data_IF_213198220413
#
_entry.id   IF_213198220413
#
_cell.length_a   1.000
_cell.length_b   1.000
_cell.length_c   1.000
_cell.angle_alpha   90.00
_cell.angle_beta   90.00
_cell.angle_gamma   90.00
#
_symmetry.space_group_name_H-M   'P 1'
#
loop_
_entity.id
_entity.type
_entity.pdbx_description
1 polymer ?
#
# COMPACT_ATOMS: atom_id res chain seq x y z
N UNK A 1 10.44 10.03 -6.88
CA UNK A 1 10.15 9.03 -5.92
C UNK A 1 8.53 8.38 -5.78
N UNK A 2 7.89 9.50 -6.32
CA UNK A 2 6.24 9.38 -6.01
C UNK A 2 5.88 8.12 -7.25
N UNK A 3 6.48 8.28 -8.72
CA UNK A 3 5.95 6.90 -9.46
C UNK A 3 6.57 5.62 -9.15
N UNK A 4 7.89 5.73 -8.21
CA UNK A 4 8.23 4.85 -7.50
C UNK A 4 7.38 3.77 -6.50
N UNK A 5 6.74 4.68 -6.03
CA UNK A 5 6.14 4.19 -5.22
C UNK A 5 4.80 3.43 -5.35
N UNK A 6 4.19 3.74 -6.88
CA UNK A 6 2.50 3.34 -7.45
C UNK A 6 3.38 2.10 -8.11
N UNK A 7 4.78 1.90 -8.81
CA UNK A 7 4.75 0.99 -9.35
C UNK A 7 5.73 -0.26 -8.38
N UNK A 8 5.96 0.08 -7.44
CA UNK A 8 6.38 -0.66 -6.45
C UNK A 8 4.95 -1.62 -6.04
N UNK A 9 4.04 -1.03 -5.60
CA UNK A 9 2.96 -1.92 -5.02
C UNK A 9 1.99 -2.17 -6.18
N UNK A 10 2.37 -1.90 -7.51
CA UNK A 10 2.16 -2.93 -8.65
C UNK A 10 2.87 -4.21 -8.66
N UNK A 11 3.85 -3.65 -8.64
CA UNK A 11 4.78 -5.42 -8.81
C UNK A 11 4.97 -5.69 -7.39
N UNK A 12 4.68 -5.55 -6.69
CA UNK A 12 4.46 -6.22 -5.22
C UNK A 12 3.13 -7.16 -5.44
N UNK A 13 2.56 -6.96 -5.74
CA UNK A 13 0.97 -7.55 -6.52
C UNK A 13 1.12 -8.14 -7.45
N UNK A 14 1.87 -8.12 -8.61
CA UNK A 14 2.27 -9.01 -9.77
C UNK A 14 2.69 -9.56 -8.91
N UNK A 15 4.18 -9.97 -8.17
CA UNK A 15 4.42 -11.01 -7.47
C UNK A 15 3.44 -12.04 -6.71
N UNK A 16 2.84 -11.41 -5.73
CA UNK A 16 1.86 -11.94 -4.94
C UNK A 16 0.91 -13.41 -5.97
N UNK A 17 0.48 -12.32 -7.39
CA UNK A 17 -0.22 -13.01 -7.82
C UNK A 17 0.18 -14.34 -9.18
N UNK A 18 1.67 -13.83 -9.41
CA UNK A 18 2.27 -15.10 -9.97
C UNK A 18 2.61 -15.95 -9.02
N UNK A 19 2.64 -15.93 -7.45
CA UNK A 19 2.57 -16.59 -6.62
C UNK A 19 1.26 -17.67 -6.57
N UNK A 20 0.29 -16.53 -6.62
CA UNK A 20 -1.07 -17.57 -7.14
C UNK A 20 -1.37 -18.45 -7.86
N UNK A 21 -0.57 -17.86 -8.73
CA UNK A 21 -1.06 -18.59 -10.19
C UNK A 21 -0.07 -19.50 -10.20
N UNK A 22 1.26 -19.60 -9.84
CA UNK A 22 2.19 -20.83 -9.92
C UNK A 22 1.79 -22.05 -8.63
N UNK A 23 0.52 -21.65 -7.59
CA UNK A 23 0.14 -22.06 -6.22
C UNK A 23 1.38 -22.66 -5.70
N UNK A 24 2.39 -21.53 -5.76
CA UNK A 24 3.76 -21.62 -4.33
C UNK A 24 3.32 -21.67 -3.58
N UNK A 25 3.08 -22.69 -2.92
CA UNK A 25 3.03 -23.01 -1.08
C UNK A 25 4.18 -22.46 -0.46
N UNK A 26 4.40 -21.01 0.64
CA UNK A 26 5.13 -20.51 1.40
C UNK A 26 5.99 -19.28 1.35
N UNK A 27 6.31 -18.88 2.69
CA UNK A 27 7.06 -17.72 2.81
C UNK A 27 8.20 -17.51 1.84
N UNK A 28 8.77 -18.60 1.24
CA UNK A 28 10.37 -18.69 1.07
C UNK A 28 10.02 -17.74 -0.45
N UNK A 29 8.77 -18.07 -1.26
CA UNK A 29 8.59 -17.20 -2.59
C UNK A 29 9.00 -15.73 -2.51
N UNK A 30 8.43 -15.49 -1.57
CA UNK A 30 7.93 -13.79 -1.28
C UNK A 30 9.59 -13.51 -0.47
N UNK A 31 10.19 -13.96 -0.02
CA UNK A 31 11.41 -14.15 0.77
C UNK A 31 12.34 -13.64 0.00
N UNK A 32 12.79 -15.03 -1.30
CA UNK A 32 13.66 -14.77 -2.22
C UNK A 32 13.40 -13.30 -3.45
N UNK A 33 12.31 -13.29 -3.43
CA UNK A 33 11.51 -11.69 -4.35
C UNK A 33 11.77 -10.79 -3.65
N UNK A 34 11.78 -10.69 -1.91
CA UNK A 34 12.09 -9.25 -1.87
C UNK A 34 13.90 -9.43 -1.38
N UNK A 35 14.37 -10.16 -1.31
CA UNK A 35 16.10 -9.99 -1.21
C UNK A 35 16.33 -10.07 -2.55
N UNK A 36 15.74 -10.25 -3.79
CA UNK A 36 16.27 -10.14 -4.90
C UNK A 36 16.20 -8.81 -5.46
N UNK A 37 14.96 -8.12 -4.84
CA UNK A 37 14.32 -6.63 -5.61
C UNK A 37 15.60 -5.51 -4.16
N UNK A 38 16.24 -6.21 -3.20
CA UNK A 38 16.70 -5.54 -2.32
C UNK A 38 18.31 -5.38 -2.79
N UNK A 39 18.92 -6.67 -3.18
CA UNK A 39 19.81 -6.90 -4.03
C UNK A 39 20.01 -5.87 -5.45
N UNK A 40 18.77 -6.41 -6.13
CA UNK A 40 18.87 -5.02 -7.45
C UNK A 40 18.67 -3.55 -6.89
N UNK A 41 18.35 -3.15 -6.07
CA UNK A 41 17.75 -1.66 -5.39
C UNK A 41 19.53 -1.30 -4.79
N UNK A 42 20.08 -2.43 -4.37
CA UNK A 42 21.29 -1.51 -3.18
C UNK A 42 22.44 -1.71 -5.32
N UNK A 43 22.58 -2.52 -6.19
CA UNK A 43 23.36 -2.54 -6.96
C UNK A 43 23.23 -1.59 -7.96
N UNK A 44 21.45 -1.13 -7.84
CA UNK A 44 21.24 0.39 -8.98
C UNK A 44 22.03 1.46 -8.08
N UNK A 45 21.62 1.68 -6.37
CA UNK A 45 22.16 2.74 -5.96
C UNK A 45 23.43 2.98 -6.00
N UNK A 46 24.56 1.48 -5.73
CA UNK A 46 25.86 2.00 -5.78
C UNK A 46 26.31 2.26 -7.30
N UNK A 47 25.61 2.33 -8.50
CA UNK A 47 26.08 2.49 -9.40
C UNK A 47 25.40 4.14 -9.78
N UNK A 48 24.53 4.68 -9.33
CA UNK A 48 23.96 5.93 -9.01
C UNK A 48 24.61 6.85 -8.20
N UNK A 49 25.08 6.25 -7.29
CA UNK A 49 26.22 7.39 -6.14
C UNK A 49 27.66 7.50 -7.11
N UNK A 50 27.85 7.27 -7.92
CA UNK A 50 29.43 7.39 -8.76
C UNK A 50 28.48 8.68 -9.94
N UNK A 51 27.15 8.75 -10.05
CA UNK A 51 26.66 9.74 -10.71
C UNK A 51 26.18 11.01 -10.07
N UNK A 52 27.02 11.73 -9.26
CA UNK A 52 26.76 12.60 -8.65
C UNK A 52 25.59 13.75 -9.54
N UNK A 53 24.22 13.71 -8.93
CA UNK A 53 23.92 15.04 -9.83
C UNK A 53 23.07 15.42 -8.32
N UNK A 54 23.03 16.86 -8.44
CA UNK A 54 22.90 18.39 -7.78
C UNK A 54 21.56 17.30 -6.79
N UNK A 55 21.93 17.67 -5.65
CA UNK A 55 21.02 16.94 -4.15
C UNK A 55 19.90 18.30 -4.23
N UNK A 56 18.27 17.67 -4.38
CA UNK A 56 17.23 17.92 -4.54
C UNK A 56 17.24 18.11 -2.71
N UNK A 57 16.22 19.33 -2.19
CA UNK A 57 16.12 18.97 -1.14
C UNK A 57 15.10 18.99 -0.70
N UNK A 58 14.87 17.55 -0.14
CA UNK A 58 13.95 16.16 0.21
C UNK A 58 13.28 16.33 1.19
N UNK A 59 13.55 17.33 2.09
CA UNK A 59 13.46 17.65 3.59
C UNK A 59 11.53 17.51 3.99
N UNK A 60 11.00 17.54 2.85
CA UNK A 60 9.80 17.29 3.01
C UNK A 60 9.59 15.71 3.36
N UNK A 61 10.03 14.33 2.90
CA UNK A 61 9.64 13.92 2.73
C UNK A 61 9.53 13.26 4.50
N UNK A 62 10.08 14.07 5.44
CA UNK A 62 10.16 13.98 6.59
C UNK A 62 8.78 14.22 7.27
N UNK A 63 8.09 14.62 6.88
CA UNK A 63 6.13 15.29 6.66
C UNK A 63 5.61 13.82 6.59
N UNK A 64 5.85 12.95 5.26
CA UNK A 64 5.55 12.02 4.72
C UNK A 64 5.65 10.50 6.09
N UNK A 65 6.72 10.21 6.61
CA UNK A 65 7.47 9.68 7.34
C UNK A 65 6.32 10.06 9.27
N UNK A 66 6.48 11.71 9.39
CA UNK A 66 5.69 11.35 10.44
C UNK A 66 4.12 10.95 10.02
N UNK A 67 3.90 11.14 9.15
CA UNK A 67 2.36 10.71 8.93
C UNK A 67 2.49 9.64 9.20
N UNK A 68 3.31 8.50 8.21
CA UNK A 68 3.18 7.09 8.64
C UNK A 68 3.45 6.61 9.86
N UNK A 69 4.10 7.41 10.47
CA UNK A 69 4.20 7.45 12.30
C UNK A 69 2.82 7.84 13.08
N UNK A 70 1.86 8.81 12.81
CA UNK A 70 0.64 9.11 13.51
C UNK A 70 -0.16 8.00 13.15
N UNK A 71 -0.08 7.72 11.84
CA UNK A 71 -1.17 6.12 10.87
C UNK A 71 -0.81 4.98 11.93
N UNK A 72 0.20 4.61 11.87
CA UNK A 72 0.85 4.21 12.81
C UNK A 72 0.16 3.48 14.52
N UNK A 73 0.28 4.91 15.02
CA UNK A 73 0.01 5.21 16.31
C UNK A 73 -1.64 4.98 16.30
N UNK A 74 -2.27 5.99 15.05
CA UNK A 74 -3.59 5.58 15.06
C UNK A 74 -3.96 3.65 15.57
N UNK A 75 -3.61 3.46 14.05
CA UNK A 75 -3.52 1.69 14.41
C UNK A 75 -3.63 1.19 15.47
N UNK A 76 -2.47 0.76 16.70
CA UNK A 76 -2.34 0.68 17.71
C UNK A 76 -3.07 0.83 18.74
N UNK A 77 -3.71 2.31 18.80
CA UNK A 77 -5.38 2.47 19.18
C UNK A 77 -6.59 1.90 19.14
N UNK A 78 -6.80 1.75 18.13
CA UNK A 78 -8.12 0.98 17.30
C UNK A 78 -8.13 -0.38 17.54
N UNK A 79 -8.13 -0.98 18.49
CA UNK A 79 -8.39 -2.07 19.32
C UNK A 79 -9.46 -2.57 18.93
N UNK A 80 -10.76 -2.11 18.87
CA UNK A 80 -11.90 -2.58 19.02
C UNK A 80 -12.75 -2.04 17.97
N UNK A 81 -13.33 -2.08 16.61
CA UNK A 81 -14.04 -0.91 16.07
C UNK A 81 -15.63 -0.57 16.33
N UNK A 82 -15.79 -0.39 17.37
CA UNK A 82 -17.21 -0.10 18.04
C UNK A 82 -18.32 0.81 16.93
N UNK A 83 -18.10 0.84 16.01
CA UNK A 83 -18.30 2.37 15.31
C UNK A 83 -19.93 1.90 14.13
N UNK A 84 -19.52 0.69 13.26
CA UNK A 84 -20.86 0.50 12.23
C UNK A 84 -20.33 -0.60 11.97
N UNK A 85 -21.70 -0.89 10.69
CA UNK A 85 -21.39 -2.28 9.86
C UNK A 85 -20.21 -2.09 8.98
N UNK A 86 -19.13 -0.75 8.80
CA UNK A 86 -18.85 -1.09 7.59
C UNK A 86 -17.47 -1.85 8.12
N UNK A 87 -17.07 -2.87 9.63
CA UNK A 87 -16.32 -3.46 9.64
C UNK A 87 -15.97 -4.80 8.95
N UNK A 88 -17.45 -4.95 8.13
CA UNK A 88 -17.55 -6.26 7.52
C UNK A 88 -16.84 -5.91 5.79
N UNK A 89 -16.55 -4.87 4.89
CA UNK A 89 -15.72 -4.75 4.19
C UNK A 89 -14.37 -5.02 4.25
N UNK A 90 -13.85 -4.58 5.76
CA UNK A 90 -12.76 -4.38 5.72
C UNK A 90 -12.01 -5.83 6.06
N UNK A 91 -12.50 -6.57 7.13
CA UNK A 91 -12.32 -7.99 6.90
C UNK A 91 -12.74 -9.11 5.71
N UNK A 92 -13.71 -8.63 5.00
CA UNK A 92 -13.57 -9.59 3.67
C UNK A 92 -12.30 -8.68 2.62
N UNK A 93 -11.92 -7.53 2.83
CA UNK A 93 -10.91 -7.56 2.13
C UNK A 93 -9.06 -8.00 2.73
N UNK A 94 -8.84 -8.76 4.43
CA UNK A 94 -8.26 -9.16 4.56
C UNK A 94 -8.46 -10.85 4.37
N UNK A 95 -9.72 -11.34 4.35
CA UNK A 95 -10.12 -12.72 3.80
C UNK A 95 -9.63 -12.98 2.41
N UNK A 96 -10.08 -11.96 1.03
CA UNK A 96 -9.79 -11.95 0.24
C UNK A 96 -8.44 -12.11 -0.21
N UNK A 97 -7.35 -11.41 0.87
CA UNK A 97 -5.87 -11.43 0.42
C UNK A 97 -5.75 -12.90 1.19
N UNK A 98 -6.28 -13.40 2.10
CA UNK A 98 -5.81 -14.97 1.98
C UNK A 98 -6.39 -15.69 0.66
N UNK A 99 -7.30 -15.84 0.21
CA UNK A 99 -7.61 -16.56 -0.70
C UNK A 99 -6.09 -16.30 -2.19
N UNK A 100 -5.76 -15.43 -2.00
CA UNK A 100 -4.54 -15.54 -2.92
C UNK A 100 -3.20 -15.65 -2.37
N UNK A 101 -3.55 -16.20 -1.51
CA UNK A 101 -2.76 -16.92 -0.23
C UNK A 101 -2.72 -18.70 -0.48
N UNK A 102 -3.78 -19.01 -1.22
CA UNK A 102 -4.54 -20.36 -1.13
C UNK A 102 -4.98 -20.86 0.68
N UNK A 103 -5.32 -19.94 1.15
CA UNK A 103 -5.91 -20.30 2.89
C UNK A 103 -7.40 -20.04 2.82
N UNK A 104 -8.20 -19.37 1.68
CA UNK A 104 -9.20 -19.40 1.75
C UNK A 104 -9.80 -19.56 -0.06
N UNK A 105 -10.68 -20.04 0.51
CA UNK A 105 -11.91 -20.33 -0.96
C UNK A 105 -11.83 -19.67 -2.02
N UNK A 106 -11.89 -20.18 -3.39
CA UNK A 106 -12.62 -19.18 -3.91
C UNK A 106 -13.92 -18.61 -4.54
N UNK A 107 -14.52 -19.53 -3.83
CA UNK A 107 -16.01 -19.33 -3.95
C UNK A 107 -16.70 -19.25 -3.06
N UNK A 108 -15.83 -18.42 -1.87
CA UNK A 108 -16.31 -17.63 -0.71
C UNK A 108 -17.55 -16.61 -0.54
N UNK A 109 -18.75 -16.77 -0.24
CA UNK A 109 -19.56 -15.74 -0.83
C UNK A 109 -19.82 -14.41 0.78
N UNK A 110 -19.50 -13.83 0.63
CA UNK A 110 -19.58 -12.34 1.74
C UNK A 110 -20.91 -11.48 1.41
N UNK A 111 -21.36 -11.56 2.75
CA UNK A 111 -22.71 -10.88 3.19
C UNK A 111 -23.95 -11.23 2.21
N UNK A 112 -23.69 -12.90 1.51
CA UNK A 112 -25.08 -12.68 0.82
C UNK A 112 -24.54 -13.03 -0.44
N UNK A 113 -23.95 -11.79 -1.29
CA UNK A 113 -24.16 -11.25 -2.76
C UNK A 113 -22.60 -11.21 -3.20
N UNK A 114 -21.20 -10.66 -2.24
CA UNK A 114 -20.20 -10.76 -2.69
C UNK A 114 -19.66 -11.75 -2.64
N UNK A 115 -18.37 -11.96 -3.58
CA UNK A 115 -17.47 -12.85 -3.93
C UNK A 115 -16.19 -12.34 -4.65
N UNK A 116 -14.98 -13.45 -4.70
CA UNK A 116 -13.70 -12.63 -4.71
C UNK A 116 -13.87 -11.58 -5.87
N UNK A 117 -14.30 -11.86 -6.97
CA UNK A 117 -14.70 -11.32 -8.08
C UNK A 117 -15.86 -10.00 -8.35
N UNK A 118 -15.94 -10.04 -7.20
CA UNK A 118 -16.56 -8.09 -6.73
C UNK A 118 -16.14 -7.18 -6.55
N UNK A 119 -14.46 -7.55 -6.21
CA UNK A 119 -13.50 -6.41 -6.48
C UNK A 119 -12.41 -6.55 -7.23
N UNK A 120 -11.15 -5.17 -7.37
CA UNK A 120 -10.40 -5.63 -8.20
C UNK A 120 -9.33 -6.06 -7.12
N UNK A 121 -8.24 -7.11 -7.95
CA UNK A 121 -7.69 -7.82 -7.18
C UNK A 121 -6.30 -6.77 -6.56
N UNK A 122 -6.31 -5.82 -7.21
CA UNK A 122 -4.57 -5.29 -7.05
C UNK A 122 -4.72 -4.66 -5.63
N UNK A 123 -5.42 -4.28 -4.54
CA UNK A 123 -5.43 -3.79 -3.54
C UNK A 123 -5.41 -5.66 -2.41
N UNK A 124 -6.03 -6.06 -2.67
CA UNK A 124 -5.97 -7.58 -1.99
C UNK A 124 -4.41 -8.20 -2.40
N UNK A 125 -3.81 -8.24 -3.24
CA UNK A 125 -2.69 -8.96 -3.95
C UNK A 125 -1.76 -8.17 -3.53
N UNK A 126 -1.62 -6.76 -3.02
CA UNK A 126 -0.67 -5.84 -2.16
C UNK A 126 -0.57 -6.43 -1.16
N UNK A 127 -2.01 -6.52 -0.24
CA UNK A 127 -2.13 -7.15 0.99
C UNK A 127 -1.29 -8.28 1.05
N UNK A 128 -1.38 -9.52 -0.05
CA UNK A 128 -1.02 -10.48 0.81
C UNK A 128 0.69 -10.77 0.62
N UNK A 129 0.76 -9.64 -0.15
CA UNK A 129 2.47 -9.63 -0.29
C UNK A 129 3.29 -9.67 1.15
N UNK A 130 2.54 -8.72 1.71
CA UNK A 130 3.16 -8.04 3.02
C UNK A 130 2.36 -9.07 4.29
N UNK A 131 1.32 -10.06 3.94
CA UNK A 131 0.98 -10.89 4.85
C UNK A 131 1.88 -12.53 4.79
N UNK A 132 2.01 -12.78 3.14
CA UNK A 132 3.04 -14.08 2.99
C UNK A 132 4.18 -13.55 3.76
N UNK A 133 5.04 -12.18 3.54
CA UNK A 133 6.12 -11.89 4.05
C UNK A 133 6.39 -11.77 5.47
N UNK A 134 5.56 -11.20 6.57
CA UNK A 134 5.70 -10.83 7.68
C UNK A 134 4.90 -12.16 8.42
N UNK A 135 3.86 -12.16 8.64
CA UNK A 135 2.81 -12.74 9.25
C UNK A 135 1.36 -13.18 8.93
N UNK A 136 0.75 -13.99 8.34
CA UNK A 136 -0.66 -13.53 8.12
C UNK A 136 -1.91 -13.56 9.69
N UNK A 137 -1.74 -12.20 9.65
CA UNK A 137 -2.79 -12.12 10.77
C UNK A 137 -3.22 -10.53 10.71
N UNK A 138 -4.49 -10.21 11.26
CA UNK A 138 -5.16 -8.79 10.66
C UNK A 138 -4.58 -7.65 10.97
N UNK A 139 -3.25 -7.90 12.22
CA UNK A 139 -3.40 -6.74 12.36
C UNK A 139 -1.84 -6.60 11.54
N UNK A 140 -1.02 -7.65 10.68
CA UNK A 140 -0.04 -7.14 9.45
C UNK A 140 -0.96 -6.44 8.89
N UNK A 141 -1.70 -7.25 7.95
CA UNK A 141 -2.96 -6.03 7.20
C UNK A 141 -3.34 -5.16 7.49
N UNK A 142 -3.65 -4.72 8.72
CA UNK A 142 -4.16 -3.45 8.93
C UNK A 142 -2.94 -2.66 8.86
N UNK A 143 -1.98 -2.72 9.35
CA UNK A 143 -0.72 -2.29 9.07
C UNK A 143 0.00 -1.78 7.53
N UNK A 144 -0.73 -2.70 6.92
CA UNK A 144 0.23 -2.70 5.68
C UNK A 144 -0.60 -1.87 4.87
N UNK A 145 -2.06 -2.14 4.93
CA UNK A 145 -3.27 -1.59 4.13
C UNK A 145 -2.89 -0.04 4.30
N UNK A 146 -2.62 0.61 5.22
CA UNK A 146 -2.70 2.15 5.87
C UNK A 146 -1.25 2.80 4.32
N UNK A 147 -0.58 2.10 3.53
CA UNK A 147 0.66 2.42 2.97
C UNK A 147 0.34 2.85 1.72
N UNK A 148 -0.91 2.38 1.07
CA UNK A 148 -1.07 3.66 -0.20
C UNK A 148 -1.68 4.60 0.52
N UNK A 149 -2.19 5.16 1.62
CA UNK A 149 -2.73 6.54 1.84
C UNK A 149 -1.23 7.32 2.25
N UNK A 150 0.09 6.62 2.54
CA UNK A 150 1.33 7.35 2.93
C UNK A 150 1.79 7.72 1.26
N UNK A 151 1.37 6.94 0.56
CA UNK A 151 2.16 6.87 -0.54
C UNK A 151 1.03 8.08 -1.66
N UNK A 152 -0.18 8.52 -1.38
CA UNK A 152 -1.10 9.26 -1.68
C UNK A 152 -0.29 10.68 -1.24
N UNK A 153 0.18 10.83 -0.42
CA UNK A 153 0.73 12.05 0.14
C UNK A 153 2.18 12.00 -0.40
N UNK A 154 2.99 11.49 -0.83
CA UNK A 154 3.81 11.51 -1.49
C UNK A 154 3.73 11.92 -2.88
N UNK A 155 2.68 11.93 -3.45
CA UNK A 155 2.21 12.53 -4.90
C UNK A 155 2.29 13.97 -4.99
N UNK A 156 2.02 14.65 -3.66
CA UNK A 156 1.64 15.61 -3.40
C UNK A 156 2.99 17.19 -4.25
N UNK A 157 4.20 16.45 -4.05
CA UNK A 157 5.20 17.53 -4.58
C UNK A 157 5.47 17.33 -6.21
N UNK A 158 4.56 16.26 -7.01
CA UNK A 158 4.65 16.07 -8.22
C UNK A 158 3.68 17.03 -8.97
N UNK A 159 2.94 17.82 -8.07
CA UNK A 159 1.79 18.91 -8.40
C UNK A 159 1.88 20.08 -8.26
N UNK A 160 3.15 20.70 -7.22
CA UNK A 160 3.40 21.59 -6.81
C UNK A 160 4.48 22.20 -6.06
N UNK A 161 5.15 23.25 -6.37
CA UNK A 161 6.48 23.73 -5.75
C UNK A 161 6.82 23.21 -4.89
N UNK A 162 8.29 23.51 -4.47
CA UNK A 162 8.79 22.72 -3.68
C UNK A 162 8.33 23.72 -1.98
N UNK A 163 8.43 24.86 -2.26
CA UNK A 163 7.85 25.86 -1.05
C UNK A 163 6.57 25.66 -0.44
N UNK A 164 5.42 25.00 -1.66
CA UNK A 164 4.12 25.28 -0.86
C UNK A 164 3.54 23.61 -0.50
N UNK A 165 4.62 22.72 -0.82
CA UNK A 165 4.94 20.98 -0.27
C UNK A 165 3.80 21.22 1.34
N UNK A 166 4.89 22.25 2.05
CA UNK A 166 4.10 21.89 3.05
C UNK A 166 2.99 22.24 3.25
N UNK A 167 2.74 23.47 3.23
CA UNK A 167 1.20 23.65 3.42
C UNK A 167 -0.02 23.38 2.26
N UNK A 168 0.13 22.10 1.54
CA UNK A 168 -0.76 21.69 0.85
C UNK A 168 -0.53 20.23 1.43
N UNK A 169 0.25 19.50 2.45
CA UNK A 169 0.55 18.23 2.80
C UNK A 169 -0.15 18.78 4.28
N UNK A 170 -0.44 19.08 4.92
CA UNK A 170 -1.18 18.95 6.25
C UNK A 170 -2.65 19.20 6.07
N UNK A 171 -3.14 20.13 5.49
CA UNK A 171 -4.92 19.96 4.74
C UNK A 171 -5.13 18.28 4.27
N UNK A 172 -4.04 17.91 3.25
CA UNK A 172 -4.50 16.87 2.67
C UNK A 172 -4.05 15.66 3.51
N UNK A 173 -2.97 15.12 4.17
CA UNK A 173 -2.93 14.16 5.24
C UNK A 173 -3.75 14.60 6.45
N UNK A 174 -3.89 15.82 6.77
CA UNK A 174 -4.40 15.42 8.15
C UNK A 174 -6.17 16.05 8.42
N UNK A 175 -6.84 15.50 6.69
CA UNK A 175 -8.18 15.93 6.55
C UNK A 175 -8.83 14.67 7.47
N UNK A 176 -10.04 14.75 7.86
CA UNK A 176 -10.54 13.94 8.47
C UNK A 176 -10.88 12.82 7.44
N UNK A 177 -11.49 13.36 6.39
CA UNK A 177 -11.88 12.76 5.03
C UNK A 177 -10.70 11.44 5.09
N UNK A 178 -9.57 11.84 4.79
CA UNK A 178 -8.47 11.26 4.26
C UNK A 178 -8.26 10.34 5.37
N UNK A 179 -7.95 10.80 6.43
CA UNK A 179 -7.23 10.08 7.77
C UNK A 179 -9.12 9.02 8.09
N UNK A 180 -9.86 9.03 7.79
CA UNK A 180 -10.79 8.18 7.71
C UNK A 180 -10.89 7.05 7.04
N UNK A 181 -10.58 7.54 5.31
CA UNK A 181 -9.88 6.55 4.45
C UNK A 181 -9.05 5.15 4.61
N UNK A 182 -8.34 5.94 5.29
CA UNK A 182 -6.86 5.33 5.56
C UNK A 182 -7.02 4.57 6.82
N UNK A 183 -7.64 4.94 7.57
CA UNK A 183 -8.09 4.08 9.07
C UNK A 183 -8.65 3.07 8.51
N UNK A 184 -9.73 3.15 7.73
CA UNK A 184 -10.48 1.80 7.58
C UNK A 184 -10.23 1.59 5.90
N UNK A 185 -9.21 0.36 5.89
CA UNK A 185 -8.61 0.41 4.51
C UNK A 185 -9.40 0.26 3.60
N UNK A 186 -9.24 1.07 2.53
CA UNK A 186 -10.45 0.94 1.20
C UNK A 186 -9.68 0.96 0.01
N UNK A 187 -9.97 0.35 -0.71
CA UNK A 187 -9.22 -0.27 -2.55
C UNK A 187 -9.31 1.52 -3.16
N UNK A 188 -10.09 1.99 -2.49
CA UNK A 188 -10.13 3.86 -3.50
C UNK A 188 -8.72 4.66 -3.18
N UNK A 189 -8.28 4.49 -1.86
CA UNK A 189 -7.06 5.23 -1.42
C UNK A 189 -6.34 4.81 -2.57
N UNK A 190 -5.61 3.36 -2.58
CA UNK A 190 -4.74 2.89 -4.32
C UNK A 190 -5.37 3.12 -5.18
N UNK A 191 -6.79 3.16 -6.10
CA UNK A 191 -7.15 3.50 -7.23
C UNK A 191 -6.91 5.26 -7.14
N UNK A 192 -6.40 6.07 -6.26
CA UNK A 192 -6.68 7.22 -6.57
C UNK A 192 -5.38 7.69 -6.28
N UNK A 193 -4.14 6.96 -5.94
CA UNK A 193 -2.75 6.68 -6.09
C UNK A 193 -2.56 6.78 -7.87
N UNK A 194 -3.15 5.59 -8.36
CA UNK A 194 -2.80 5.02 -9.76
C UNK A 194 -3.76 6.56 -10.86
N UNK A 195 -4.94 6.92 -10.06
CA UNK A 195 -5.43 8.04 -11.00
C UNK A 195 -4.67 9.03 -11.15
N UNK A 196 -4.02 9.37 -9.98
CA UNK A 196 -3.29 10.91 -9.91
C UNK A 196 -1.81 10.58 -10.77
N UNK A 197 -1.11 9.23 -10.27
CA UNK A 197 -0.19 8.72 -11.37
C UNK A 197 -0.06 8.49 -12.63
N UNK A 198 -1.12 8.89 -13.11
CA UNK A 198 -1.52 8.20 -14.56
C UNK A 198 -1.87 9.85 -15.24
N UNK A 199 -2.90 10.34 -14.50
CA UNK A 199 -2.37 12.09 -14.86
C UNK A 199 -1.22 12.64 -15.38
N UNK A 200 -0.14 12.53 -14.05
CA UNK A 200 0.96 12.99 -13.90
C UNK A 200 1.58 12.65 -15.16
N UNK A 201 1.58 10.99 -15.78
CA UNK A 201 2.50 10.73 -17.09
C UNK A 201 1.93 11.38 -18.02
N UNK A 202 1.21 12.01 -18.03
CA UNK A 202 0.30 12.41 -19.67
C UNK A 202 0.30 13.40 -19.67
N UNK A 203 0.52 14.18 -18.70
CA UNK A 203 0.99 15.31 -18.52
C UNK A 203 2.16 16.19 -18.62
#
# INVERSE_FOLDING_TARGET
MALAGASGMALQSAIAFVNFLCGFSGRTFFLLATAGLFIISLWLLTRQLWQAEERENYRWLYLAILFWLVLLGMQFFVVLYSGGFYYGDWWMHFDIAQIFLGLQKTDTVYFGTYNVTSRTPLFNLFSSYYLALLENSFAVYQITAILPGVFLTLLIPLFLRPSLIPLAFFPVAFSPYLSNMITYPWPKVLATVYILTGIYSVS
#
